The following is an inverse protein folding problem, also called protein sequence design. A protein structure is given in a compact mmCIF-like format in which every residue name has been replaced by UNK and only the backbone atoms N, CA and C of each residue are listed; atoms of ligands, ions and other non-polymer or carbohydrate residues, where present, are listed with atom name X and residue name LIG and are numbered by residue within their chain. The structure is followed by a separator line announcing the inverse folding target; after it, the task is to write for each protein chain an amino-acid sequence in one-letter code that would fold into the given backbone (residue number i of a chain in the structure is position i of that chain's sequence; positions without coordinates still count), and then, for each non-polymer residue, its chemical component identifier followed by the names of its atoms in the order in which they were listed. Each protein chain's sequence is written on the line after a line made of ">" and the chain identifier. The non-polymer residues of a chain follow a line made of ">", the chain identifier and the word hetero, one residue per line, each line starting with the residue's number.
data_IF_756335041857
#
_entry.id   IF_756335041857
#
_cell.length_a   1.000
_cell.length_b   1.000
_cell.length_c   1.000
_cell.angle_alpha   90.00
_cell.angle_beta   90.00
_cell.angle_gamma   90.00
#
_symmetry.space_group_name_H-M   'P 1'
#
loop_
_entity.id
_entity.type
_entity.pdbx_description
1 polymer ?
#
# COMPACT_ATOMS: atom_id res chain seq x y z
N UNK A 1 -6.93 26.29 -30.81
CA UNK A 1 -7.77 26.47 -30.10
C UNK A 1 -8.43 25.12 -29.07
N UNK A 2 -9.27 23.83 -29.91
CA UNK A 2 -9.56 22.92 -29.12
C UNK A 2 -9.12 21.67 -28.22
N UNK A 3 -7.47 21.46 -29.02
CA UNK A 3 -6.66 20.67 -28.08
C UNK A 3 -5.68 21.99 -26.68
N UNK A 4 -5.70 22.83 -26.79
CA UNK A 4 -5.82 23.28 -25.73
C UNK A 4 -6.75 23.14 -24.29
N UNK A 5 -8.28 23.55 -25.24
CA UNK A 5 -9.28 23.27 -24.19
C UNK A 5 -9.63 21.73 -23.41
N UNK A 6 -8.69 21.10 -23.94
CA UNK A 6 -8.96 18.93 -24.00
C UNK A 6 -7.73 19.27 -23.05
N UNK A 7 -6.49 19.99 -23.30
CA UNK A 7 -5.51 19.74 -21.81
C UNK A 7 -6.13 20.57 -20.90
N UNK A 8 -7.04 21.34 -20.80
CA UNK A 8 -7.35 22.70 -19.61
C UNK A 8 -8.56 21.52 -18.56
N UNK A 9 -9.30 20.96 -19.66
CA UNK A 9 -10.65 19.65 -18.98
C UNK A 9 -9.69 18.76 -18.49
N UNK A 10 -8.40 18.21 -18.62
CA UNK A 10 -7.50 16.96 -18.29
C UNK A 10 -6.92 16.98 -16.73
N UNK A 11 -7.19 18.88 -16.88
CA UNK A 11 -6.17 19.23 -15.59
C UNK A 11 -7.14 18.98 -14.57
N UNK A 12 -8.85 19.66 -14.84
CA UNK A 12 -9.55 19.68 -14.11
C UNK A 12 -10.29 18.29 -13.87
N UNK A 13 -9.74 17.88 -13.28
CA UNK A 13 -10.07 16.06 -12.45
C UNK A 13 -11.27 16.50 -11.87
N UNK A 14 -12.33 16.25 -11.64
CA UNK A 14 -13.84 16.18 -11.00
C UNK A 14 -13.29 16.32 -9.77
N UNK A 15 -12.81 15.56 -8.94
CA UNK A 15 -12.46 14.89 -7.83
C UNK A 15 -11.61 16.52 -7.05
N UNK A 16 -10.88 16.76 -7.47
CA UNK A 16 -10.32 18.33 -7.52
C UNK A 16 -11.06 19.48 -7.10
N UNK A 17 -12.08 19.55 -8.11
CA UNK A 17 -12.65 20.75 -7.53
C UNK A 17 -13.79 20.30 -6.83
N UNK A 18 -14.27 19.05 -6.57
CA UNK A 18 -15.14 18.58 -5.37
C UNK A 18 -14.59 18.80 -3.91
N UNK A 19 -13.04 18.67 -3.87
CA UNK A 19 -12.19 18.52 -2.68
C UNK A 19 -12.57 20.15 -2.22
N UNK A 20 -11.85 21.04 -3.21
CA UNK A 20 -11.32 22.35 -2.96
C UNK A 20 -12.88 23.10 -2.76
N UNK A 21 -14.27 22.89 -2.72
CA UNK A 21 -15.19 22.94 -3.06
C UNK A 21 -15.91 22.73 -1.32
N UNK A 22 -15.44 21.76 -0.99
CA UNK A 22 -16.17 21.24 0.32
C UNK A 22 -15.08 21.28 1.12
N UNK A 23 -13.39 22.27 1.06
CA UNK A 23 -12.51 22.73 1.92
C UNK A 23 -13.10 24.23 2.08
N UNK A 24 -13.87 25.26 0.93
CA UNK A 24 -14.02 26.45 0.86
C UNK A 24 -15.72 26.46 1.61
N UNK A 25 -16.39 25.26 1.62
CA UNK A 25 -17.61 25.11 2.32
C UNK A 25 -16.96 25.23 3.89
N UNK A 26 -16.12 24.56 4.23
CA UNK A 26 -15.74 24.12 5.44
C UNK A 26 -15.09 25.44 6.68
N UNK A 27 -14.13 26.31 5.32
CA UNK A 27 -13.95 27.48 5.66
C UNK A 27 -15.14 28.30 6.03
N UNK A 28 -16.06 28.97 4.84
CA UNK A 28 -17.09 30.20 5.25
C UNK A 28 -17.84 29.90 6.60
N UNK A 29 -17.93 27.87 6.91
CA UNK A 29 -18.69 27.64 7.75
C UNK A 29 -17.82 27.97 9.03
N UNK A 30 -17.18 27.68 9.34
CA UNK A 30 -16.41 28.13 10.64
C UNK A 30 -15.84 29.49 10.96
N UNK A 31 -15.79 30.29 9.54
CA UNK A 31 -15.38 32.05 9.48
C UNK A 31 -16.33 32.86 10.72
N UNK A 32 -17.38 32.67 10.80
CA UNK A 32 -17.87 33.70 11.81
C UNK A 32 -18.10 33.00 13.26
N UNK A 33 -16.95 32.02 13.73
CA UNK A 33 -16.09 31.98 14.70
C UNK A 33 -15.05 31.91 14.84
N UNK A 34 -14.28 31.54 13.95
CA UNK A 34 -12.57 32.74 13.60
C UNK A 34 -12.64 33.96 14.05
N UNK A 35 -13.12 34.79 13.13
CA UNK A 35 -13.47 35.90 13.40
C UNK A 35 -13.79 36.57 14.98
N UNK A 36 -14.88 35.83 15.62
CA UNK A 36 -14.75 36.25 16.92
C UNK A 36 -13.83 35.90 18.11
N UNK A 37 -13.16 34.61 17.26
CA UNK A 37 -12.31 34.20 18.42
C UNK A 37 -11.11 35.47 18.35
N UNK A 38 -10.69 35.80 17.21
CA UNK A 38 -9.75 36.41 16.93
C UNK A 38 -9.49 37.93 16.99
N UNK A 39 -11.09 38.50 17.43
CA UNK A 39 -11.31 39.83 17.87
C UNK A 39 -10.91 39.75 19.18
N UNK A 40 -11.20 38.44 20.02
CA UNK A 40 -11.26 38.04 21.69
C UNK A 40 -9.50 37.82 22.12
N UNK A 41 -8.76 37.22 21.37
CA UNK A 41 -7.84 36.51 21.55
C UNK A 41 -6.45 37.72 21.71
N UNK A 42 -6.55 38.69 21.24
CA UNK A 42 -5.23 39.76 21.35
C UNK A 42 -5.62 40.38 23.34
N UNK A 43 -6.52 40.46 23.68
CA UNK A 43 -7.32 41.11 25.05
C UNK A 43 -6.92 39.98 26.21
N UNK A 44 -7.07 38.62 25.36
CA UNK A 44 -7.25 37.12 26.66
C UNK A 44 -6.09 37.24 27.04
N UNK A 45 -4.50 37.17 26.00
CA UNK A 45 -3.55 36.42 25.73
C UNK A 45 -2.46 37.84 27.24
N UNK A 46 -3.16 38.85 27.49
CA UNK A 46 -2.74 39.16 28.63
C UNK A 46 -3.47 38.94 30.04
N UNK A 47 -4.66 38.59 29.95
CA UNK A 47 -5.08 37.73 31.44
C UNK A 47 -5.46 36.84 31.68
N UNK A 48 -4.49 35.65 31.61
CA UNK A 48 -4.36 34.49 31.54
C UNK A 48 -5.10 33.82 33.33
N UNK A 49 -6.25 34.73 33.88
CA UNK A 49 -6.60 34.57 35.36
C UNK A 49 -7.53 33.66 35.06
N UNK A 50 -8.49 33.84 34.16
CA UNK A 50 -9.84 33.29 34.04
C UNK A 50 -10.36 32.86 32.52
N UNK A 51 -9.79 31.27 32.38
CA UNK A 51 -10.41 30.83 31.03
C UNK A 51 -11.95 30.49 30.78
N UNK A 52 -12.48 30.55 32.14
CA UNK A 52 -13.97 30.90 32.00
C UNK A 52 -14.62 31.93 31.38
N UNK A 53 -13.89 33.04 31.61
CA UNK A 53 -14.59 34.39 30.93
C UNK A 53 -14.34 34.53 29.18
N UNK A 54 -13.55 33.72 28.69
CA UNK A 54 -13.33 33.22 27.58
C UNK A 54 -14.20 32.32 27.00
N UNK A 55 -14.89 31.14 28.08
CA UNK A 55 -15.57 29.78 27.36
C UNK A 55 -16.91 31.21 27.67
N UNK A 56 -17.49 31.48 27.97
CA UNK A 56 -18.58 32.54 28.34
C UNK A 56 -19.08 33.19 27.19
N UNK A 57 -17.84 33.96 26.67
CA UNK A 57 -17.72 34.86 25.66
C UNK A 57 -17.95 33.96 24.38
N UNK A 58 -17.26 32.70 24.00
CA UNK A 58 -17.40 32.06 22.74
C UNK A 58 -18.51 31.28 23.19
N UNK A 59 -19.27 31.02 23.17
CA UNK A 59 -20.73 30.49 23.45
C UNK A 59 -20.32 29.03 23.28
N UNK A 60 -21.11 27.80 24.47
CA UNK A 60 -20.91 26.68 23.60
C UNK A 60 -21.15 25.96 22.49
N UNK A 61 -21.93 26.67 21.75
CA UNK A 61 -22.63 26.37 20.25
C UNK A 61 -21.32 26.57 19.04
N UNK A 62 -20.60 27.74 19.33
CA UNK A 62 -19.10 27.85 18.61
C UNK A 62 -18.19 26.54 18.31
N UNK A 63 -18.22 26.56 19.46
CA UNK A 63 -17.44 25.17 19.88
C UNK A 63 -17.44 23.79 18.43
N UNK A 64 -18.41 23.42 18.36
CA UNK A 64 -18.89 22.13 17.80
C UNK A 64 -18.77 22.98 15.97
N UNK A 65 -19.37 24.29 15.87
CA UNK A 65 -19.25 24.63 14.63
C UNK A 65 -17.91 24.65 14.39
N UNK A 66 -16.64 25.32 14.59
CA UNK A 66 -15.31 25.62 14.53
C UNK A 66 -15.36 23.66 14.25
N UNK A 67 -15.04 22.55 15.30
CA UNK A 67 -14.61 21.83 14.94
C UNK A 67 -15.17 20.49 13.69
N UNK A 68 -16.49 20.76 12.89
CA UNK A 68 -17.38 20.85 12.05
C UNK A 68 -16.49 21.31 10.49
N UNK A 69 -16.33 22.43 10.57
CA UNK A 69 -15.89 23.34 9.53
C UNK A 69 -14.41 22.76 9.61
N UNK A 70 -13.88 22.87 10.31
CA UNK A 70 -12.13 22.32 10.32
C UNK A 70 -12.42 20.45 9.63
N UNK A 71 -13.68 19.87 10.12
CA UNK A 71 -13.59 18.62 9.84
C UNK A 71 -13.54 18.83 8.55
N UNK A 72 -14.13 19.27 7.59
CA UNK A 72 -14.63 19.18 6.67
C UNK A 72 -13.67 19.91 5.47
N UNK A 73 -12.64 20.62 6.13
CA UNK A 73 -11.13 20.86 5.36
C UNK A 73 -10.35 19.87 5.14
N UNK A 74 -10.73 18.83 6.23
CA UNK A 74 -9.76 17.93 6.61
C UNK A 74 -10.22 16.71 6.24
N UNK A 75 -10.67 16.31 5.44
CA UNK A 75 -11.91 15.41 4.02
C UNK A 75 -11.92 16.21 3.43
N UNK A 76 -11.71 17.42 2.96
CA UNK A 76 -11.22 17.38 1.12
C UNK A 76 -10.44 17.58 1.11
N UNK A 77 -8.80 16.99 2.32
CA UNK A 77 -7.47 16.33 1.73
C UNK A 77 -8.14 14.99 1.59
N UNK A 78 -8.49 14.32 1.87
CA UNK A 78 -8.91 12.69 1.88
C UNK A 78 -10.04 12.29 0.26
N UNK A 79 -10.67 13.67 -0.14
CA UNK A 79 -11.31 13.67 -1.23
C UNK A 79 -10.06 13.59 -2.37
N UNK A 80 -9.24 14.67 -2.41
CA UNK A 80 -8.01 14.65 -3.27
C UNK A 80 -6.97 13.56 -3.51
N UNK A 81 -7.56 12.39 -2.17
CA UNK A 81 -6.50 11.43 -2.43
C UNK A 81 -7.72 9.93 -3.25
N UNK A 82 -8.67 10.72 -3.29
CA UNK A 82 -9.94 9.65 -3.68
C UNK A 82 -10.67 8.83 -2.83
N UNK A 83 -10.11 9.23 -1.32
CA UNK A 83 -10.54 7.81 -0.44
C UNK A 83 -12.09 7.70 -0.27
N UNK A 84 -12.48 6.72 -0.38
CA UNK A 84 -13.78 6.34 0.14
C UNK A 84 -14.47 6.48 1.25
N UNK A 85 -13.79 6.76 2.14
CA UNK A 85 -13.87 7.12 3.90
C UNK A 85 -14.12 8.53 3.36
N UNK A 86 -13.34 9.57 3.25
CA UNK A 86 -13.22 10.77 3.02
C UNK A 86 -14.73 11.25 2.21
N UNK A 87 -15.24 10.64 1.26
CA UNK A 87 -16.18 10.81 0.94
C UNK A 87 -17.70 10.68 1.64
N UNK A 88 -17.56 9.18 2.62
CA UNK A 88 -19.29 9.01 3.17
C UNK A 88 -19.07 10.03 4.17
N UNK A 89 -17.49 10.41 4.97
CA UNK A 89 -17.76 11.10 6.34
C UNK A 89 -18.23 13.01 5.57
N UNK A 90 -17.75 13.45 4.70
CA UNK A 90 -17.83 14.63 3.77
C UNK A 90 -19.07 14.43 3.77
N UNK A 91 -20.08 13.42 3.18
CA UNK A 91 -21.61 13.66 3.53
C UNK A 91 -22.14 13.92 4.25
N UNK A 92 -21.70 12.86 5.95
CA UNK A 92 -22.02 13.32 6.70
C UNK A 92 -22.14 14.35 7.31
N UNK A 93 -20.54 14.81 7.39
CA UNK A 93 -20.54 16.47 7.94
C UNK A 93 -21.16 17.28 7.30
N UNK A 94 -21.34 17.12 5.72
CA UNK A 94 -22.18 18.31 5.02
C UNK A 94 -23.61 18.04 5.59
N UNK A 95 -24.52 16.89 5.90
CA UNK A 95 -25.40 16.84 6.52
C UNK A 95 -25.71 17.52 7.54
N UNK A 96 -24.98 17.54 8.65
CA UNK A 96 -24.81 17.56 10.02
C UNK A 96 -24.72 19.32 9.90
N UNK A 97 -23.64 20.11 9.30
CA UNK A 97 -23.59 21.60 9.06
C UNK A 97 -24.72 22.05 8.03
N UNK A 98 -25.26 21.39 7.60
CA UNK A 98 -26.46 21.91 6.15
C UNK A 98 -27.63 22.20 7.34
N UNK A 99 -28.01 20.86 8.00
CA UNK A 99 -28.88 20.96 9.47
C UNK A 99 -29.00 21.93 9.95
N UNK A 100 -27.61 22.35 11.25
CA UNK A 100 -27.38 23.36 11.96
C UNK A 100 -27.45 24.54 10.55
N UNK A 101 -27.17 24.82 9.68
CA UNK A 101 -26.77 26.03 8.93
C UNK A 101 -28.26 26.65 9.12
N UNK A 102 -29.29 25.67 8.84
CA UNK A 102 -30.96 25.65 8.74
C UNK A 102 -31.50 25.84 9.91
N UNK A 103 -31.31 25.40 11.26
CA UNK A 103 -31.92 25.44 11.97
C UNK A 103 -31.30 26.45 12.80
N UNK A 104 -29.87 27.34 12.76
CA UNK A 104 -29.43 27.99 13.81
C UNK A 104 -30.11 29.52 13.58
N UNK A 105 -30.90 30.52 14.53
CA UNK A 105 -31.53 31.78 14.34
C UNK A 105 -30.66 33.15 13.45
N UNK A 106 -29.01 32.46 13.26
CA UNK A 106 -27.87 33.21 12.61
C UNK A 106 -27.48 32.43 11.46
N UNK A 107 -28.20 31.31 11.33
CA UNK A 107 -27.66 30.48 10.24
C UNK A 107 -27.94 31.29 8.62
N UNK A 108 -26.92 30.81 8.02
CA UNK A 108 -27.39 31.49 6.27
C UNK A 108 -27.66 30.51 5.29
N UNK A 109 -28.68 30.56 4.83
CA UNK A 109 -29.67 29.67 3.63
C UNK A 109 -28.83 29.62 2.62
N UNK A 110 -27.59 30.56 2.14
CA UNK A 110 -26.73 30.52 1.17
C UNK A 110 -25.75 28.71 1.75
N UNK A 111 -25.41 29.12 2.82
CA UNK A 111 -24.54 28.07 3.30
C UNK A 111 -25.50 26.28 3.06
N UNK A 112 -26.55 26.64 3.47
CA UNK A 112 -27.65 25.61 3.43
C UNK A 112 -27.71 24.81 1.77
N UNK A 113 -28.31 26.08 0.84
CA UNK A 113 -28.08 25.46 -0.51
C UNK A 113 -26.78 24.93 -0.76
N UNK A 114 -25.78 26.01 -0.54
CA UNK A 114 -24.29 25.19 -0.39
C UNK A 114 -23.57 23.78 -0.47
N UNK A 115 -23.95 23.64 0.77
CA UNK A 115 -24.25 22.18 1.27
C UNK A 115 -24.99 21.05 0.61
N UNK A 116 -26.39 21.55 0.24
CA UNK A 116 -27.34 20.24 -0.60
C UNK A 116 -26.35 20.40 -1.99
N UNK A 117 -26.05 21.40 -2.52
CA UNK A 117 -25.48 21.29 -3.85
C UNK A 117 -24.34 20.15 -3.54
N UNK A 118 -23.19 20.67 -2.65
CA UNK A 118 -22.32 19.78 -2.75
C UNK A 118 -22.50 18.45 -2.18
N UNK A 119 -23.31 18.02 -1.41
CA UNK A 119 -23.79 16.61 -0.88
C UNK A 119 -24.43 15.64 -2.65
N UNK A 120 -25.03 16.61 -3.18
CA UNK A 120 -25.62 16.01 -4.34
C UNK A 120 -24.57 16.10 -5.13
N UNK A 121 -23.69 16.62 -5.47
CA UNK A 121 -22.64 16.45 -6.45
C UNK A 121 -21.11 15.47 -5.82
N UNK A 122 -21.00 15.44 -4.35
CA UNK A 122 -20.52 14.49 -4.10
C UNK A 122 -20.97 12.75 -4.34
N UNK A 123 -22.43 12.41 -4.09
CA UNK A 123 -23.59 11.27 -4.06
C UNK A 123 -23.25 11.02 -6.05
N UNK A 124 -23.48 11.68 -6.82
CA UNK A 124 -23.22 11.89 -8.55
C UNK A 124 -21.99 11.08 -8.56
N UNK A 125 -21.07 11.87 -8.34
CA UNK A 125 -19.73 11.33 -8.56
C UNK A 125 -18.95 10.41 -7.52
N UNK A 126 -19.96 9.21 -6.57
CA UNK A 126 -19.21 8.39 -6.01
C UNK A 126 -18.50 7.40 -6.55
N UNK A 127 -18.65 7.04 -7.39
CA UNK A 127 -17.63 5.98 -8.51
C UNK A 127 -16.23 6.49 -8.56
N UNK A 128 -16.13 8.08 -8.53
CA UNK A 128 -14.93 8.56 -8.72
C UNK A 128 -14.00 8.08 -6.94
N UNK A 129 -14.69 7.69 -6.52
CA UNK A 129 -13.53 7.66 -4.82
C UNK A 129 -13.68 6.47 -4.40
N UNK A 130 -12.82 5.18 -5.23
CA UNK A 130 -13.16 3.79 -5.02
C UNK A 130 -12.32 3.19 -4.53
N UNK A 131 -10.99 4.19 -3.99
CA UNK A 131 -9.79 4.10 -3.31
C UNK A 131 -9.77 4.08 -1.91
N UNK A 132 -9.65 2.44 -1.08
CA UNK A 132 -9.42 2.63 0.50
C UNK A 132 -7.73 2.87 0.09
N UNK A 133 -7.59 4.44 0.91
CA UNK A 133 -6.54 5.06 1.07
C UNK A 133 -5.76 4.75 2.55
N UNK A 134 -4.75 4.04 2.72
CA UNK A 134 -4.58 3.93 3.98
C UNK A 134 -3.66 5.36 4.82
N UNK A 135 -3.51 5.91 3.60
CA UNK A 135 -3.59 7.68 4.48
C UNK A 135 -4.87 8.24 5.08
N UNK A 136 -5.61 8.16 4.08
CA UNK A 136 -7.13 9.05 5.07
C UNK A 136 -7.94 8.26 5.91
N UNK A 137 -7.26 6.64 6.11
CA UNK A 137 -7.67 6.22 7.49
C UNK A 137 -6.55 6.49 8.80
N UNK A 138 -5.80 6.53 8.28
CA UNK A 138 -4.31 7.66 9.91
C UNK A 138 -4.97 9.04 9.82
N UNK A 139 -5.38 9.30 9.27
CA UNK A 139 -5.67 10.74 9.05
C UNK A 139 -7.01 11.12 9.38
N UNK A 140 -7.95 10.21 9.13
CA UNK A 140 -9.18 10.21 9.75
C UNK A 140 -9.56 9.94 10.94
N UNK A 141 -8.65 8.96 11.84
CA UNK A 141 -8.19 8.17 13.12
C UNK A 141 -7.53 9.77 13.88
N UNK A 142 -6.45 10.23 13.42
CA UNK A 142 -6.04 11.27 14.28
C UNK A 142 -6.86 12.24 14.50
N UNK A 143 -7.91 12.69 13.27
CA UNK A 143 -8.63 13.94 13.79
C UNK A 143 -9.85 13.69 14.46
N UNK A 144 -10.63 12.47 14.66
CA UNK A 144 -11.50 12.36 15.10
C UNK A 144 -10.90 11.72 16.48
N UNK A 145 -9.77 11.55 16.73
CA UNK A 145 -9.50 11.29 18.29
C UNK A 145 -8.92 13.10 19.02
N UNK A 146 -8.79 14.08 17.85
CA UNK A 146 -8.52 14.99 18.44
C UNK A 146 -9.63 15.70 18.88
N UNK A 147 -10.35 15.80 17.54
CA UNK A 147 -11.98 16.41 18.29
C UNK A 147 -12.86 15.88 19.26
N UNK A 148 -12.51 14.86 19.18
CA UNK A 148 -12.84 14.19 20.52
C UNK A 148 -12.32 14.62 22.15
N UNK A 149 -11.15 14.44 21.84
CA UNK A 149 -10.05 15.29 22.76
C UNK A 149 -10.66 16.99 23.03
N UNK A 150 -10.99 17.35 22.24
CA UNK A 150 -10.83 19.14 22.19
C UNK A 150 -12.54 18.82 22.55
N UNK A 151 -13.27 18.19 22.31
CA UNK A 151 -15.34 18.12 22.79
C UNK A 151 -14.65 17.56 24.70
N UNK A 152 -14.29 16.39 24.85
CA UNK A 152 -14.02 16.27 26.05
C UNK A 152 -13.69 17.08 27.30
N UNK A 153 -12.21 18.35 26.76
CA UNK A 153 -11.88 18.92 27.24
C UNK A 153 -12.18 19.91 27.34
N UNK A 154 -13.37 20.62 26.90
CA UNK A 154 -13.73 21.82 26.58
C UNK A 154 -14.95 21.91 27.39
N UNK A 155 -15.77 20.27 27.24
CA UNK A 155 -16.77 20.23 27.66
C UNK A 155 -16.58 20.03 29.00
N UNK A 156 -15.99 19.28 29.93
CA UNK A 156 -15.36 18.85 30.99
C UNK A 156 -14.63 20.40 31.86
N UNK A 157 -14.37 21.14 31.51
CA UNK A 157 -14.16 22.65 31.44
C UNK A 157 -15.58 23.54 31.95
N UNK A 158 -16.46 23.34 31.19
CA UNK A 158 -17.10 24.06 31.00
C UNK A 158 -17.94 23.58 32.04
N UNK A 159 -18.45 22.50 32.19
CA UNK A 159 -19.14 21.82 33.21
C UNK A 159 -18.43 21.60 34.79
N UNK A 160 -17.21 22.01 34.66
CA UNK A 160 -15.88 22.24 35.58
C UNK A 160 -16.67 22.04 37.56
N UNK A 161 -17.60 23.15 37.63
CA UNK A 161 -18.62 23.03 38.78
C UNK A 161 -19.33 21.77 39.01
N UNK A 162 -19.58 20.76 38.10
CA UNK A 162 -20.49 19.40 38.52
C UNK A 162 -19.69 18.49 38.24
N UNK A 163 -18.23 18.41 38.67
CA UNK A 163 -17.55 17.53 39.26
C UNK A 163 -16.64 18.00 40.33
N UNK A 164 -16.59 16.34 41.10
CA UNK A 164 -16.22 16.43 41.87
C UNK A 164 -14.59 15.42 42.32
N UNK A 165 -13.16 16.05 42.66
CA UNK A 165 -12.94 17.61 42.78
C UNK A 165 -13.49 18.55 41.33
N UNK A 166 -13.68 19.88 41.33
CA UNK A 166 -14.15 20.50 40.00
C UNK A 166 -13.13 20.80 39.36
N UNK A 167 -13.47 20.71 38.22
CA UNK A 167 -12.25 20.99 37.10
C UNK A 167 -12.17 22.23 37.17
N UNK A 168 -10.88 23.07 37.28
CA UNK A 168 -11.21 24.46 36.55
C UNK A 168 -9.88 24.88 36.15
N UNK A 169 -8.91 24.11 35.51
CA UNK A 169 -8.05 24.25 34.82
C UNK A 169 -7.24 22.89 33.49
N UNK A 170 -7.03 23.58 32.74
CA UNK A 170 -6.83 22.66 31.23
C UNK A 170 -6.25 21.45 31.73
N UNK A 171 -4.82 21.71 32.29
CA UNK A 171 -4.61 20.28 32.46
C UNK A 171 -5.27 19.27 33.17
N UNK A 172 -6.19 19.81 34.25
CA UNK A 172 -7.29 18.81 35.14
C UNK A 172 -7.94 18.34 34.15
N UNK A 173 -8.61 19.08 33.44
CA UNK A 173 -9.66 18.80 32.01
C UNK A 173 -8.93 17.46 31.12
N UNK A 174 -7.66 18.01 30.67
CA UNK A 174 -6.60 16.87 29.46
C UNK A 174 -6.38 15.54 30.33
N UNK A 175 -6.29 15.92 31.85
CA UNK A 175 -6.39 14.55 32.19
C UNK A 175 -7.89 13.82 32.57
N UNK A 176 -8.66 13.94 33.02
CA UNK A 176 -10.32 13.67 32.89
C UNK A 176 -10.39 13.01 31.34
N UNK A 177 -9.89 14.19 30.67
CA UNK A 177 -10.29 13.54 28.64
C UNK A 177 -9.94 12.08 28.94
N UNK A 178 -8.48 12.37 29.14
CA UNK A 178 -7.71 11.25 28.40
C UNK A 178 -7.97 9.91 29.48
N UNK A 179 -8.16 9.80 30.45
CA UNK A 179 -8.42 8.75 31.25
C UNK A 179 -9.31 8.35 31.26
N UNK A 180 -10.60 8.99 30.74
CA UNK A 180 -12.29 8.63 30.27
C UNK A 180 -12.15 8.24 29.27
N UNK A 181 -11.64 8.55 27.82
CA UNK A 181 -11.23 7.99 26.56
C UNK A 181 -10.36 6.62 26.36
N UNK A 182 -9.38 6.95 27.37
CA UNK A 182 -8.60 5.74 27.40
C UNK A 182 -9.60 4.12 28.54
N UNK A 183 -10.39 4.50 28.85
CA UNK A 183 -11.06 3.41 29.70
C UNK A 183 -10.60 3.61 31.18
N UNK A 184 -9.82 4.16 31.42
CA UNK A 184 -8.84 3.85 32.55
C UNK A 184 -9.79 3.98 34.44
N UNK A 185 -10.40 5.17 33.66
CA UNK A 185 -11.38 5.48 34.70
C UNK A 185 -10.80 5.82 36.45
N UNK A 186 -9.87 6.11 37.12
CA UNK A 186 -9.13 6.20 37.91
C UNK A 186 -10.44 6.72 39.07
N UNK A 187 -11.83 7.08 38.79
CA UNK A 187 -12.43 7.50 39.89
C UNK A 187 -12.33 8.38 40.99
N UNK A 188 -10.79 9.30 40.57
CA UNK A 188 -10.45 10.39 40.98
C UNK A 188 -11.59 11.70 40.68
N UNK A 189 -11.68 12.19 39.76
CA UNK A 189 -12.52 12.85 39.59
C UNK A 189 -13.77 12.29 38.98
N UNK A 190 -15.35 13.07 38.97
CA UNK A 190 -16.25 12.16 39.03
C UNK A 190 -18.00 13.10 38.96
N UNK A 191 -18.24 12.98 38.04
CA UNK A 191 -19.83 13.82 37.87
C UNK A 191 -20.50 13.83 38.70
N UNK A 192 -21.09 14.52 39.49
CA UNK A 192 -22.20 14.61 40.50
C UNK A 192 -23.59 15.04 40.08
N UNK A 193 -23.90 15.66 39.08
CA UNK A 193 -25.11 16.01 38.09
C UNK A 193 -25.30 15.30 37.39
N UNK A 194 -26.77 15.32 36.93
CA UNK A 194 -27.19 14.48 36.19
C UNK A 194 -26.82 15.02 34.41
N UNK A 195 -26.63 16.30 34.24
CA UNK A 195 -26.12 16.66 32.61
C UNK A 195 -24.31 16.42 32.61
N UNK A 196 -23.38 16.65 33.72
CA UNK A 196 -21.83 16.16 33.89
C UNK A 196 -22.40 14.40 33.89
N UNK A 197 -22.89 13.65 34.10
CA UNK A 197 -23.16 12.28 34.11
C UNK A 197 -23.25 11.79 32.31
N UNK A 198 -24.53 12.20 31.91
CA UNK A 198 -25.03 12.28 30.31
C UNK A 198 -23.98 12.97 29.64
N UNK A 199 -22.87 13.84 29.86
CA UNK A 199 -21.87 14.20 29.05
C UNK A 199 -20.74 13.36 28.81
N UNK A 200 -20.35 13.02 30.21
CA UNK A 200 -19.50 12.04 30.77
C UNK A 200 -19.80 10.47 29.65
N UNK A 201 -20.96 10.45 29.68
CA UNK A 201 -21.28 8.82 28.80
C UNK A 201 -20.99 9.15 27.40
N UNK A 202 -21.37 10.90 26.89
CA UNK A 202 -21.10 10.63 25.44
C UNK A 202 -19.98 10.69 25.23
N UNK A 203 -18.86 11.18 26.07
CA UNK A 203 -17.64 10.88 25.54
C UNK A 203 -16.92 9.64 25.68
N UNK A 204 -17.25 8.66 26.37
CA UNK A 204 -16.97 6.87 26.91
C UNK A 204 -17.84 6.56 25.25
N UNK A 205 -18.96 6.65 24.74
CA UNK A 205 -19.72 6.05 24.05
C UNK A 205 -18.76 6.29 22.81
N UNK A 206 -18.40 7.79 22.48
CA UNK A 206 -17.58 8.25 21.66
C UNK A 206 -16.27 7.95 21.89
N UNK A 207 -15.59 7.61 22.83
CA UNK A 207 -14.48 7.30 22.88
C UNK A 207 -14.05 6.10 22.40
N UNK A 208 -14.93 4.87 23.21
CA UNK A 208 -14.71 3.79 22.64
C UNK A 208 -14.50 3.59 21.10
N UNK A 209 -15.65 4.13 20.63
CA UNK A 209 -15.72 4.00 18.91
C UNK A 209 -14.60 4.90 18.39
N UNK A 210 -13.79 5.87 18.70
CA UNK A 210 -12.83 6.50 17.97
C UNK A 210 -11.35 5.71 18.20
N UNK A 211 -11.21 5.12 19.31
CA UNK A 211 -10.58 4.09 19.70
C UNK A 211 -10.14 3.29 18.78
N UNK A 212 -11.53 2.36 18.50
CA UNK A 212 -11.98 1.24 17.89
C UNK A 212 -11.07 1.38 16.56
N UNK A 213 -11.55 2.62 15.69
CA UNK A 213 -11.73 3.12 14.28
C UNK A 213 -10.43 3.50 14.06
N UNK A 214 -9.36 3.97 15.01
CA UNK A 214 -8.19 4.34 15.01
C UNK A 214 -7.80 3.24 15.24
N UNK A 215 -7.44 2.01 16.18
CA UNK A 215 -6.74 1.27 16.04
C UNK A 215 -6.48 0.33 15.09
N UNK A 216 -7.79 0.31 14.20
CA UNK A 216 -8.10 -0.49 13.08
C UNK A 216 -7.73 0.26 11.40
N UNK A 217 -7.49 1.93 11.33
CA UNK A 217 -6.83 2.36 10.66
C UNK A 217 -4.86 2.79 11.07
N UNK A 218 -4.86 2.45 11.62
CA UNK A 218 -2.90 2.38 12.20
C UNK A 218 -2.34 1.12 12.00
N UNK A 219 -3.19 -0.03 12.49
CA UNK A 219 -3.15 -1.62 12.36
C UNK A 219 -2.49 -1.75 10.98
N UNK A 220 -4.19 -2.30 10.80
CA UNK A 220 -4.27 -2.26 9.11
C UNK A 220 -2.97 -2.42 8.04
N UNK A 221 -2.27 -1.13 8.04
CA UNK A 221 -1.64 -1.03 7.45
C UNK A 221 -0.18 -1.68 7.72
N UNK A 222 0.24 -2.06 8.93
CA UNK A 222 1.09 -1.96 9.70
C UNK A 222 1.15 -3.75 9.55
N UNK A 223 0.27 -4.33 9.56
CA UNK A 223 0.13 -5.78 9.13
C UNK A 223 0.07 -6.06 8.01
N UNK A 224 -0.59 -5.53 7.18
CA UNK A 224 -0.72 -5.73 5.78
C UNK A 224 -0.19 -5.01 4.70
N UNK A 225 0.50 -4.33 4.78
CA UNK A 225 1.85 -3.93 3.86
C UNK A 225 3.03 -3.66 3.50
N UNK A 226 3.67 -4.04 5.19
CA UNK A 226 5.59 -4.09 4.95
C UNK A 226 5.50 -5.30 5.38
N UNK A 227 5.10 -5.92 6.41
CA UNK A 227 5.12 -6.31 7.49
C UNK A 227 5.60 -8.23 5.95
N UNK A 228 4.72 -8.26 5.47
CA UNK A 228 4.73 -9.00 3.90
C UNK A 228 6.05 -8.82 3.12
N UNK A 229 6.55 -7.70 3.18
CA UNK A 229 7.42 -7.57 1.54
C UNK A 229 8.68 -7.43 2.98
N UNK A 230 8.47 -6.71 3.68
CA UNK A 230 9.92 -6.91 4.77
C UNK A 230 10.44 -8.64 5.43
N UNK A 231 9.86 -9.29 5.70
CA UNK A 231 9.50 -10.31 6.04
C UNK A 231 10.04 -11.28 5.11
N UNK A 232 9.34 -11.86 3.91
CA UNK A 232 9.74 -12.42 2.96
C UNK A 232 10.90 -11.56 2.12
N UNK A 233 11.24 -10.62 2.30
CA UNK A 233 12.20 -9.98 1.35
C UNK A 233 13.58 -10.16 2.12
N UNK A 234 13.75 -10.16 3.27
CA UNK A 234 14.82 -10.00 3.75
C UNK A 234 15.57 -11.88 4.34
N UNK A 235 14.23 -12.71 4.29
CA UNK A 235 14.85 -13.98 4.33
C UNK A 235 15.29 -14.76 3.16
N UNK A 236 14.88 -14.13 2.48
CA UNK A 236 15.20 -14.74 0.79
C UNK A 236 17.09 -14.27 0.76
N UNK A 237 17.22 -13.32 0.75
CA UNK A 237 18.79 -12.74 0.21
C UNK A 237 19.56 -13.73 1.52
N UNK A 238 19.47 -14.03 2.35
CA UNK A 238 20.19 -14.80 3.35
C UNK A 238 20.99 -15.55 2.87
N UNK A 239 20.56 -16.67 2.33
CA UNK A 239 20.73 -17.91 2.01
C UNK A 239 20.90 -18.54 0.37
N UNK A 240 21.14 -17.72 -0.08
CA UNK A 240 21.58 -17.96 -1.91
C UNK A 240 22.50 -18.31 -2.07
N UNK A 241 22.60 -19.93 -1.42
CA UNK A 241 23.86 -20.96 -1.42
C UNK A 241 23.50 -22.18 -2.73
N UNK A 242 24.19 -22.54 -2.91
CA UNK A 242 24.10 -24.31 -3.79
C UNK A 242 22.70 -24.12 -3.93
N UNK A 243 21.98 -22.76 -4.50
CA UNK A 243 20.52 -22.78 -5.23
C UNK A 243 20.41 -22.87 -7.24
N UNK A 244 19.27 -22.89 -7.57
CA UNK A 244 19.04 -22.98 -9.12
C UNK A 244 18.37 -21.78 -9.15
N UNK A 245 19.07 -20.59 -9.96
CA UNK A 245 18.24 -20.00 -10.78
C UNK A 245 17.92 -19.58 -12.19
N UNK A 246 16.79 -20.13 -12.39
CA UNK A 246 15.62 -20.27 -14.09
C UNK A 246 15.35 -18.92 -14.36
N UNK A 247 15.86 -18.48 -15.51
CA UNK A 247 15.64 -17.55 -16.16
C UNK A 247 14.74 -17.57 -17.42
N UNK A 248 13.59 -17.32 -17.07
CA UNK A 248 12.33 -17.45 -18.08
C UNK A 248 10.87 -17.73 -17.49
N UNK A 249 9.68 -17.39 -18.28
CA UNK A 249 8.37 -17.47 -17.93
C UNK A 249 7.74 -18.18 -18.52
N UNK A 250 8.28 -19.45 -19.09
CA UNK A 250 7.80 -20.47 -19.77
C UNK A 250 7.27 -21.74 -19.27
N UNK A 251 6.00 -22.54 -20.21
CA UNK A 251 5.99 -23.31 -19.81
C UNK A 251 6.70 -24.22 -19.00
N UNK A 252 7.88 -24.66 -19.63
CA UNK A 252 9.18 -25.48 -19.76
C UNK A 252 9.60 -25.08 -18.34
N UNK A 253 10.06 -24.14 -18.20
CA UNK A 253 11.02 -23.01 -16.63
C UNK A 253 9.74 -23.27 -15.78
N UNK A 254 8.18 -23.53 -15.69
CA UNK A 254 7.72 -23.59 -14.61
C UNK A 254 7.71 -24.97 -14.14
N UNK A 255 7.57 -26.02 -15.12
CA UNK A 255 8.16 -27.54 -15.06
C UNK A 255 9.34 -27.89 -14.39
N UNK A 256 10.06 -27.33 -14.73
CA UNK A 256 11.15 -27.18 -14.51
C UNK A 256 11.42 -26.86 -12.82
N UNK A 257 10.84 -25.61 -12.42
CA UNK A 257 10.55 -25.22 -11.23
C UNK A 257 9.47 -25.79 -10.01
N UNK A 258 8.74 -26.31 -10.67
CA UNK A 258 8.18 -27.09 -9.52
C UNK A 258 8.50 -28.66 -9.38
N UNK A 259 9.01 -29.25 -10.42
CA UNK A 259 10.08 -30.74 -10.26
C UNK A 259 11.13 -30.26 -9.34
N UNK A 260 12.10 -29.86 -9.23
CA UNK A 260 12.65 -28.51 -8.04
C UNK A 260 12.40 -28.41 -6.77
N UNK A 261 11.14 -27.55 -6.94
CA UNK A 261 10.72 -27.39 -5.97
C UNK A 261 10.15 -28.34 -4.95
N UNK A 262 9.75 -29.50 -5.49
CA UNK A 262 9.10 -30.83 -4.86
C UNK A 262 10.11 -31.50 -4.31
N UNK A 263 11.62 -31.58 -4.81
CA UNK A 263 12.71 -32.53 -4.12
C UNK A 263 12.98 -31.16 -3.39
N UNK A 264 12.72 -30.29 -2.88
CA UNK A 264 13.45 -29.03 -1.38
C UNK A 264 14.52 -28.08 -2.37
N UNK A 265 14.63 -27.94 -3.20
CA UNK A 265 15.36 -27.25 -4.22
C UNK A 265 15.64 -25.54 -3.73
N UNK A 266 16.68 -24.91 -3.47
CA UNK A 266 16.47 -23.43 -3.18
C UNK A 266 16.42 -22.95 -4.86
N UNK A 267 15.25 -22.01 -5.07
CA UNK A 267 15.12 -21.82 -6.60
C UNK A 267 15.13 -20.42 -6.29
N UNK A 268 15.59 -19.67 -7.53
CA UNK A 268 15.15 -18.11 -7.84
C UNK A 268 15.00 -18.01 -9.09
N UNK A 269 14.03 -17.63 -9.13
CA UNK A 269 13.33 -17.78 -10.81
C UNK A 269 13.84 -15.69 -11.31
N UNK A 270 13.81 -15.58 -12.32
CA UNK A 270 14.58 -14.05 -13.00
C UNK A 270 13.31 -14.18 -14.36
N UNK A 271 12.32 -13.38 -14.14
CA UNK A 271 10.92 -13.07 -15.12
C UNK A 271 11.36 -11.36 -15.90
N UNK A 272 11.68 -10.60 -16.91
CA UNK A 272 11.43 -9.91 -17.56
C UNK A 272 10.27 -8.87 -17.38
N UNK A 273 10.31 -7.97 -17.26
CA UNK A 273 8.94 -6.46 -16.64
C UNK A 273 8.24 -6.60 -18.25
N UNK A 274 6.72 -6.67 -17.86
CA UNK A 274 5.48 -7.11 -18.30
C UNK A 274 5.55 -8.63 -19.16
N UNK A 275 6.37 -9.62 -18.52
CA UNK A 275 5.97 -10.80 -19.02
C UNK A 275 5.34 -11.63 -18.00
N UNK A 276 3.78 -11.95 -18.40
CA UNK A 276 3.18 -12.81 -17.66
C UNK A 276 3.83 -14.32 -17.44
N UNK A 277 3.48 -14.60 -15.96
CA UNK A 277 4.16 -15.98 -15.57
C UNK A 277 3.17 -16.09 -14.47
N UNK A 278 3.37 -17.99 -14.27
CA UNK A 278 2.09 -18.30 -13.40
C UNK A 278 3.10 -19.23 -12.12
N UNK A 279 4.06 -18.52 -11.99
CA UNK A 279 4.93 -19.07 -10.84
C UNK A 279 4.11 -18.88 -9.58
N UNK A 280 4.00 -19.73 -8.24
CA UNK A 280 3.67 -19.49 -7.22
C UNK A 280 3.90 -17.81 -6.40
N UNK A 281 2.66 -17.55 -5.55
CA UNK A 281 3.05 -16.55 -4.66
C UNK A 281 4.36 -16.63 -4.11
N UNK A 282 4.78 -17.86 -3.43
CA UNK A 282 5.49 -17.94 -2.33
C UNK A 282 7.39 -17.89 -3.21
N UNK A 283 7.19 -18.19 -4.68
CA UNK A 283 8.41 -18.32 -5.55
C UNK A 283 9.71 -17.35 -5.18
N UNK A 284 11.07 -17.56 -4.71
CA UNK A 284 11.97 -16.51 -4.94
C UNK A 284 12.21 -15.67 -6.16
N UNK A 285 11.13 -14.61 -7.00
CA UNK A 285 10.97 -13.96 -7.61
C UNK A 285 11.41 -13.05 -8.02
N UNK A 286 12.45 -12.71 -9.10
CA UNK A 286 13.28 -11.45 -9.72
C UNK A 286 12.37 -10.91 -11.00
N UNK A 287 12.08 -9.28 -10.54
CA UNK A 287 11.75 -8.88 -12.09
C UNK A 287 12.56 -7.66 -12.66
N UNK A 288 12.97 -8.23 -13.35
CA UNK A 288 14.53 -8.03 -14.05
C UNK A 288 14.81 -8.67 -15.60
N UNK A 289 15.55 -7.93 -16.05
CA UNK A 289 16.31 -8.37 -17.11
C UNK A 289 17.18 -9.64 -16.95
N UNK A 290 16.94 -10.76 -17.47
CA UNK A 290 17.95 -11.82 -17.27
C UNK A 290 19.29 -12.22 -17.74
N UNK A 291 19.24 -11.27 -19.03
CA UNK A 291 20.70 -11.21 -19.96
C UNK A 291 21.64 -9.81 -19.01
N UNK A 292 21.28 -9.10 -17.81
CA UNK A 292 21.90 -8.16 -17.75
C UNK A 292 22.71 -9.10 -16.06
N UNK A 293 23.96 -8.83 -16.32
CA UNK A 293 24.52 -8.92 -15.24
C UNK A 293 24.35 -8.88 -14.01
N UNK A 294 23.80 -7.09 -13.84
CA UNK A 294 23.56 -6.97 -12.48
C UNK A 294 22.36 -7.51 -11.34
N UNK A 295 21.18 -8.07 -12.76
CA UNK A 295 20.36 -8.89 -12.38
C UNK A 295 20.45 -10.42 -12.05
N UNK A 296 21.86 -10.92 -12.48
CA UNK A 296 22.03 -12.21 -12.28
C UNK A 296 22.98 -12.19 -10.94
N UNK A 297 23.79 -11.14 -10.72
CA UNK A 297 24.66 -10.64 -9.33
C UNK A 297 22.96 -10.65 -8.09
N UNK A 298 22.45 -10.13 -8.11
CA UNK A 298 21.09 -9.94 -7.52
C UNK A 298 20.65 -10.69 -7.01
N UNK A 299 20.39 -11.95 -8.36
CA UNK A 299 19.85 -13.50 -8.33
C UNK A 299 20.74 -14.43 -7.77
N UNK A 300 22.23 -14.03 -7.08
CA UNK A 300 23.27 -14.79 -6.53
C UNK A 300 24.15 -15.82 -7.63
N UNK A 301 23.98 -15.22 -8.76
CA UNK A 301 24.53 -15.98 -9.57
C UNK A 301 26.05 -16.82 -9.66
N UNK A 302 27.09 -15.38 -8.37
CA UNK A 302 27.93 -16.40 -7.85
C UNK A 302 28.53 -17.74 -6.80
N UNK A 303 27.04 -17.85 -6.50
CA UNK A 303 26.55 -18.78 -5.58
C UNK A 303 25.77 -20.09 -5.88
N UNK A 304 25.12 -19.73 -7.13
CA UNK A 304 24.46 -21.02 -7.90
C UNK A 304 25.32 -22.14 -8.19
N UNK A 305 24.36 -23.04 -8.10
CA UNK A 305 24.62 -24.48 -8.84
C UNK A 305 24.67 -24.72 -10.03
N UNK A 306 23.42 -23.87 -10.48
CA UNK A 306 23.07 -24.36 -12.02
C UNK A 306 22.15 -22.73 -12.31
N UNK A 307 22.74 -21.97 -13.37
CA UNK A 307 22.08 -21.19 -14.15
C UNK A 307 21.33 -21.36 -15.62
N UNK A 308 19.88 -21.74 -15.24
CA UNK A 308 19.37 -21.95 -16.76
C UNK A 308 18.62 -20.82 -17.38
N UNK A 309 18.86 -21.03 -18.56
CA UNK A 309 17.91 -20.17 -19.85
C UNK A 309 17.41 -20.86 -20.52
N UNK A 310 15.63 -20.74 -19.90
CA UNK A 310 14.71 -21.58 -20.15
C UNK A 310 13.28 -20.46 -20.85
N UNK A 311 13.90 -19.07 -21.60
CA UNK A 311 13.17 -18.17 -22.56
C UNK A 311 12.68 -19.28 -24.34
N UNK A 312 11.72 -18.32 -24.47
CA UNK A 312 11.18 -19.45 -26.27
C UNK A 312 12.28 -18.21 -27.06
N UNK A 313 13.03 -17.47 -26.54
CA UNK A 313 13.80 -16.82 -27.56
C UNK A 313 15.31 -17.19 -27.45
N UNK A 314 15.60 -18.11 -28.72
CA UNK A 314 17.21 -18.52 -28.40
C UNK A 314 18.42 -17.19 -28.58
N UNK A 315 18.08 -16.19 -28.86
CA UNK A 315 18.89 -15.30 -28.78
C UNK A 315 19.09 -14.47 -27.20
N UNK A 316 17.94 -14.44 -26.72
CA UNK A 316 18.12 -14.08 -25.63
C UNK A 316 18.62 -14.79 -24.57
N UNK A 317 18.28 -16.35 -24.66
CA UNK A 317 19.30 -17.48 -23.95
C UNK A 317 20.51 -17.15 -24.00
N UNK A 318 21.05 -17.16 -25.16
CA UNK A 318 22.68 -16.85 -25.95
C UNK A 318 23.11 -15.57 -24.57
N UNK A 319 22.52 -14.36 -24.32
CA UNK A 319 23.18 -13.38 -24.07
C UNK A 319 22.59 -13.76 -21.99
N UNK A 320 21.92 -14.60 -21.87
CA UNK A 320 22.03 -15.16 -20.76
C UNK A 320 22.79 -15.63 -20.44
N UNK A 321 23.44 -16.79 -21.15
CA UNK A 321 24.73 -17.34 -20.86
C UNK A 321 25.91 -16.65 -20.79
N UNK A 322 26.00 -15.58 -21.73
CA UNK A 322 27.20 -14.88 -21.85
C UNK A 322 27.31 -14.09 -20.46
N UNK A 323 26.11 -13.21 -19.87
CA UNK A 323 25.91 -12.74 -19.16
C UNK A 323 26.28 -13.78 -17.87
N UNK A 324 25.74 -14.77 -17.35
CA UNK A 324 26.08 -15.63 -16.85
C UNK A 324 27.93 -16.03 -16.24
N UNK A 325 28.20 -16.22 -17.91
CA UNK A 325 29.53 -16.29 -17.43
C UNK A 325 30.69 -15.16 -17.16
N UNK A 326 30.26 -13.90 -17.29
CA UNK A 326 30.98 -12.79 -16.70
C UNK A 326 30.67 -12.65 -15.20
N UNK A 327 29.45 -13.32 -14.59
CA UNK A 327 29.40 -12.96 -13.28
C UNK A 327 29.25 -14.60 -11.80
N UNK A 328 29.35 -15.50 -12.80
CA UNK A 328 28.84 -16.43 -12.00
C UNK A 328 30.57 -17.07 -11.85
N UNK A 329 30.54 -17.65 -11.15
CA UNK A 329 31.57 -18.92 -10.22
C UNK A 329 32.16 -20.23 -11.31
N UNK A 330 33.12 -20.46 -11.05
CA UNK A 330 33.94 -21.38 -12.22
C UNK A 330 33.03 -22.93 -11.62
N UNK A 331 32.55 -23.35 -10.42
CA UNK A 331 31.40 -24.51 -9.91
C UNK A 331 30.05 -23.98 -10.40
N UNK A 332 29.61 -23.32 -11.04
CA UNK A 332 28.20 -22.95 -11.51
C UNK A 332 28.06 -23.24 -12.99
N UNK A 333 26.90 -24.60 -13.30
CA UNK A 333 26.51 -24.72 -14.61
C UNK A 333 25.64 -23.98 -14.91
N UNK A 334 25.98 -23.56 -16.34
CA UNK A 334 25.31 -23.40 -17.18
C UNK A 334 24.37 -23.85 -18.11
N UNK A 335 22.67 -24.12 -18.28
CA UNK A 335 22.14 -24.80 -19.55
C UNK A 335 21.27 -23.81 -20.10
N UNK A 336 21.57 -23.95 -21.38
CA UNK A 336 20.89 -23.44 -22.13
C UNK A 336 19.49 -24.55 -22.86
N UNK A 337 18.42 -23.91 -23.50
CA UNK A 337 17.43 -24.28 -24.02
C UNK A 337 17.74 -23.63 -25.47
N UNK A 338 17.51 -24.50 -26.39
CA UNK A 338 17.46 -24.51 -28.39
C UNK A 338 15.89 -24.78 -28.95
N UNK A 339 15.05 -23.56 -28.81
CA UNK A 339 14.05 -23.87 -29.51
C UNK A 339 14.17 -23.86 -30.86
N UNK A 340 14.74 -23.51 -32.10
CA UNK A 340 14.93 -23.87 -32.84
C UNK A 340 16.38 -24.37 -33.50
N UNK A 341 16.53 -25.60 -33.87
CA UNK A 341 17.65 -26.65 -34.52
C UNK A 341 18.20 -25.09 -34.93
N UNK A 342 18.11 -24.68 -35.98
CA UNK A 342 19.29 -23.48 -36.81
C UNK A 342 19.73 -22.74 -35.95
N UNK A 343 19.68 -22.50 -34.41
CA UNK A 343 20.12 -22.10 -33.90
C UNK A 343 21.12 -22.28 -32.55
N UNK A 344 21.27 -23.96 -32.79
CA UNK A 344 22.08 -24.54 -32.02
C UNK A 344 23.55 -24.66 -32.35
N UNK A 345 23.99 -24.30 -33.03
CA UNK A 345 25.39 -24.19 -33.46
C UNK A 345 25.68 -22.60 -33.40
N UNK A 346 24.74 -21.67 -33.13
CA UNK A 346 25.33 -20.26 -32.30
C UNK A 346 25.07 -20.35 -31.10
N UNK A 347 24.48 -20.92 -30.22
CA UNK A 347 24.22 -21.67 -28.75
C UNK A 347 25.39 -22.07 -28.17
N UNK A 348 25.54 -22.93 -28.97
CA UNK A 348 27.05 -23.82 -28.71
C UNK A 348 28.41 -22.80 -28.57
N UNK A 349 28.48 -21.79 -29.83
CA UNK A 349 29.51 -20.98 -29.64
C UNK A 349 29.46 -20.13 -28.40
N UNK A 350 28.66 -19.63 -27.59
CA UNK A 350 28.71 -18.89 -26.21
C UNK A 350 29.10 -20.07 -25.48
N UNK A 351 29.26 -21.41 -25.66
CA UNK A 351 29.61 -22.48 -24.75
C UNK A 351 29.04 -22.46 -23.42
N UNK A 352 27.90 -22.81 -23.08
CA UNK A 352 26.81 -23.39 -22.25
C UNK A 352 27.54 -24.47 -21.58
N UNK A 353 27.60 -25.07 -20.52
CA UNK A 353 28.05 -26.10 -20.16
C UNK A 353 27.04 -27.29 -20.65
N UNK A 354 25.79 -27.24 -20.53
CA UNK A 354 24.84 -28.33 -21.30
C UNK A 354 23.46 -27.19 -22.39
N UNK A 355 23.42 -28.17 -23.73
CA UNK A 355 22.81 -27.48 -24.74
C UNK A 355 21.31 -28.19 -24.22
N UNK A 356 20.06 -28.10 -24.50
CA UNK A 356 19.08 -29.06 -24.72
C UNK A 356 18.12 -28.31 -26.22
N UNK A 357 18.40 -29.17 -26.89
CA UNK A 357 16.91 -28.99 -27.97
C UNK A 357 16.01 -30.09 -27.94
N UNK A 358 14.67 -29.31 -27.77
CA UNK A 358 13.67 -30.42 -27.31
C UNK A 358 13.49 -30.78 -28.65
N UNK A 359 13.35 -29.94 -29.82
CA UNK A 359 12.78 -30.49 -31.47
C UNK A 359 13.78 -31.82 -31.69
N UNK A 360 15.07 -31.25 -31.34
CA UNK A 360 15.71 -32.23 -32.05
C UNK A 360 15.92 -33.93 -31.21
N UNK A 361 15.79 -33.44 -29.71
CA UNK A 361 15.23 -34.86 -28.94
C UNK A 361 14.23 -35.29 -29.16
N UNK A 362 12.82 -34.40 -29.76
CA UNK A 362 11.79 -35.49 -29.61
C UNK A 362 11.50 -35.79 -31.46
N UNK A 363 12.41 -35.31 -32.75
CA UNK A 363 12.29 -36.06 -33.57
C UNK A 363 13.12 -36.91 -33.58
N UNK A 364 14.34 -37.19 -32.97
CA UNK A 364 15.14 -38.82 -33.02
C UNK A 364 14.23 -39.25 -32.24
N UNK A 365 13.68 -39.32 -31.48
CA UNK A 365 12.95 -40.19 -30.99
C UNK A 365 11.71 -40.63 -31.71
N UNK A 366 11.27 -40.18 -32.35
CA UNK A 366 10.03 -40.50 -33.30
C UNK A 366 10.77 -40.98 -34.53
N UNK A 367 11.89 -40.75 -34.95
CA UNK A 367 12.07 -41.41 -36.16
C UNK A 367 12.33 -43.03 -35.68
N UNK A 368 13.43 -43.26 -34.24
CA UNK A 368 13.43 -44.20 -33.85
C UNK A 368 12.46 -44.98 -33.58
N UNK A 369 11.80 -44.86 -32.93
CA UNK A 369 9.95 -45.28 -32.51
C UNK A 369 9.36 -46.10 -33.86
N UNK A 370 9.45 -44.78 -35.05
CA UNK A 370 8.66 -45.29 -36.20
C UNK A 370 9.85 -46.31 -36.87
N UNK A 371 11.41 -46.27 -36.94
CA UNK A 371 11.82 -46.92 -37.32
C UNK A 371 12.21 -48.80 -36.22
N UNK A 372 11.62 -48.36 -35.34
CA UNK A 372 11.58 -49.94 -34.34
C UNK A 372 13.14 -50.05 -33.65
N UNK A 373 13.67 -49.09 -33.68
CA UNK A 373 15.20 -48.99 -33.08
C UNK A 373 15.04 -48.84 -31.69
N UNK A 374 15.73 -48.92 -30.65
CA UNK A 374 15.25 -48.75 -29.53
C UNK A 374 16.23 -47.65 -29.09
N UNK A 375 15.35 -47.18 -27.82
CA UNK A 375 15.52 -46.13 -27.04
C UNK A 375 16.66 -46.17 -25.58
N UNK A 376 17.93 -46.16 -25.96
CA UNK A 376 18.61 -47.00 -24.79
C UNK A 376 19.43 -45.43 -23.76
N UNK A 377 19.73 -45.97 -22.93
CA UNK A 377 20.55 -44.86 -21.64
C UNK A 377 22.04 -44.00 -22.89
N UNK A 378 22.53 -44.84 -23.59
CA UNK A 378 23.67 -44.17 -24.42
C UNK A 378 23.13 -43.51 -25.08
N UNK A 379 22.30 -43.46 -25.92
CA UNK A 379 21.80 -42.54 -26.99
C UNK A 379 21.45 -41.03 -25.87
N UNK A 380 20.13 -41.43 -25.08
CA UNK A 380 20.14 -40.38 -23.89
C UNK A 380 20.91 -39.10 -23.91
N UNK A 381 22.54 -40.17 -23.76
CA UNK A 381 23.10 -39.39 -23.01
C UNK A 381 24.26 -38.77 -24.31
N UNK A 382 24.42 -39.73 -25.44
CA UNK A 382 24.81 -38.85 -26.67
C UNK A 382 23.95 -37.57 -26.95
N UNK A 383 22.66 -37.65 -26.93
CA UNK A 383 21.61 -36.62 -27.18
C UNK A 383 21.59 -34.98 -26.21
N UNK A 384 22.20 -35.40 -25.01
CA UNK A 384 21.98 -34.67 -24.13
C UNK A 384 24.02 -33.56 -23.84
N UNK A 385 24.74 -34.64 -23.56
CA UNK A 385 26.22 -34.43 -23.63
C UNK A 385 26.98 -34.33 -25.18
N UNK A 386 26.58 -34.78 -26.11
CA UNK A 386 27.41 -34.76 -27.20
C UNK A 386 28.34 -35.94 -27.21
N UNK A 387 28.92 -36.55 -28.09
CA UNK A 387 29.61 -37.50 -28.18
C UNK A 387 30.95 -37.53 -26.94
N UNK A 388 31.21 -37.82 -26.37
CA UNK A 388 32.49 -37.79 -25.40
C UNK A 388 33.67 -38.42 -25.95
N UNK A 389 33.26 -39.52 -26.78
CA UNK A 389 34.06 -40.91 -26.82
C UNK A 389 35.11 -40.74 -27.89
N UNK A 390 35.72 -38.91 -28.43
CA UNK A 390 36.62 -39.07 -29.45
C UNK A 390 37.72 -38.74 -29.09
N UNK A 391 37.86 -38.80 -27.97
CA UNK A 391 39.41 -37.83 -26.93
C UNK A 391 40.14 -39.27 -26.58
N UNK A 392 40.49 -40.18 -26.60
CA UNK A 392 41.00 -41.62 -25.90
C UNK A 392 41.68 -42.29 -27.17
N UNK A 393 41.36 -42.14 -28.33
CA UNK A 393 41.77 -43.57 -28.88
C UNK A 393 42.84 -42.65 -29.88
N UNK A 394 43.24 -41.23 -29.42
CA UNK A 394 44.09 -40.43 -30.51
C UNK A 394 45.35 -40.69 -29.99
N UNK A 395 45.60 -41.11 -28.60
CA UNK A 395 47.14 -41.61 -28.32
C UNK A 395 47.65 -42.66 -28.32
N UNK A 396 47.29 -43.57 -28.62
CA UNK A 396 47.54 -44.99 -29.11
C UNK A 396 48.00 -45.14 -30.60
N UNK A 397 48.02 -44.57 -31.37
CA UNK A 397 48.09 -44.76 -33.04
C UNK A 397 49.66 -44.26 -33.40
#
# INVERSE_FOLDING_TARGET
>A
MKKLFHKFISLFKPHWCLAVLVAVYGYFFMRPVMLRAFDYVPSAISTFSSWKDTLSVVGLLEIPQFVLGFGLILMAFGLLLRARVAWAFSLLLLLVTGTLSFLAPQGSLGLFFYAVILSLLLIVYWRRFDHASLAAGGLFALVSFASLLLYAVFGSLYLGGEFAPPILDMPTAFYFSVVSMSTVGFGDIVPHTATARLFTVSVIVMGITVFATSISAIIGPVIGGNLKRLVKGRISHVMRKNHFIIAGATPLALSVYLGLKQRGDALTVIVPPNVSHEYPPDTDLIIGDPSSAKVLIEAGAAKAKFILALRDDDAENAFIVLAAKEVANANTKTISVVNASKHLQKIKRVQPDMVFSLQLLGSELLVRTLSGEPIDDKLITELFFGNTSSVTDAEKG
#
